data_IF_411345200759
#
_entry.id   IF_411345200759
#
_cell.length_a   1.000
_cell.length_b   1.000
_cell.length_c   1.000
_cell.angle_alpha   90.00
_cell.angle_beta   90.00
_cell.angle_gamma   90.00
#
_symmetry.space_group_name_H-M   'P 1'
#
loop_
_entity.id
_entity.type
_entity.pdbx_description
1 polymer ?
#
# COMPACT_ATOMS: atom_id res chain seq x y z
N UNK A 1 22.24 -18.86 -0.49
CA UNK A 1 21.07 -17.86 0.25
C UNK A 1 21.68 -16.91 1.27
N UNK A 2 21.31 -15.98 1.51
CA UNK A 2 22.15 -14.98 2.40
C UNK A 2 21.17 -14.84 4.10
N UNK A 3 21.51 -15.68 4.71
CA UNK A 3 20.56 -15.89 5.85
C UNK A 3 19.99 -14.88 6.77
N UNK A 4 20.38 -13.83 6.44
CA UNK A 4 20.01 -12.86 7.68
C UNK A 4 19.49 -11.68 7.33
N UNK A 5 18.82 -11.35 6.29
CA UNK A 5 18.07 -10.46 5.95
C UNK A 5 16.42 -10.84 5.47
N UNK A 6 15.78 -10.56 6.49
CA UNK A 6 13.53 -10.88 6.46
C UNK A 6 13.35 -9.80 5.35
N UNK A 7 12.39 -10.50 4.58
CA UNK A 7 12.11 -9.83 3.70
C UNK A 7 10.44 -9.92 3.96
N UNK A 8 9.50 -8.94 3.57
CA UNK A 8 8.26 -9.74 3.89
C UNK A 8 7.72 -9.68 2.26
N UNK A 9 6.55 -11.11 2.68
CA UNK A 9 5.69 -11.37 1.19
C UNK A 9 4.64 -11.31 1.18
N UNK A 10 3.88 -10.60 0.52
CA UNK A 10 2.63 -10.33 0.49
C UNK A 10 1.45 -11.09 -0.60
N UNK A 11 0.44 -11.24 -0.37
CA UNK A 11 -0.51 -11.42 -1.39
C UNK A 11 -1.12 -10.58 -1.89
N UNK A 12 -1.28 -10.16 -3.06
CA UNK A 12 -2.11 -8.59 -3.61
C UNK A 12 -3.15 -9.62 -4.66
N UNK A 13 -4.52 -9.59 -4.49
CA UNK A 13 -5.12 -9.58 -5.58
C UNK A 13 -4.85 -9.11 -6.62
N UNK A 14 -5.23 -9.94 -7.66
CA UNK A 14 -4.40 -9.34 -9.43
C UNK A 14 -5.38 -8.41 -10.12
N UNK A 15 -6.23 -8.14 -9.67
CA UNK A 15 -6.73 -6.92 -9.91
C UNK A 15 -6.39 -5.52 -9.44
N UNK A 16 -5.71 -5.92 -8.44
CA UNK A 16 -4.85 -4.67 -7.30
C UNK A 16 -3.54 -4.57 -8.30
N UNK A 17 -3.08 -5.85 -7.86
CA UNK A 17 -1.85 -5.87 -8.20
C UNK A 17 -0.90 -5.32 -9.64
N UNK A 18 -2.05 -5.07 -10.67
CA UNK A 18 -1.65 -4.32 -11.63
C UNK A 18 -1.22 -3.41 -11.70
N UNK A 19 -1.41 -2.58 -11.05
CA UNK A 19 -0.76 -0.86 -10.56
C UNK A 19 0.72 -1.23 -9.34
N UNK A 20 1.02 -1.65 -9.09
CA UNK A 20 2.18 -2.14 -8.22
C UNK A 20 3.32 -2.04 -9.29
N UNK A 21 4.22 -1.42 -8.57
CA UNK A 21 5.64 -1.13 -9.35
C UNK A 21 6.49 -1.97 -8.22
N UNK A 22 8.01 -1.88 -9.20
CA UNK A 22 9.06 -2.02 -8.30
C UNK A 22 9.32 -0.95 -7.58
N UNK A 23 9.80 -0.65 -6.68
CA UNK A 23 10.70 0.70 -5.62
C UNK A 23 9.40 1.55 -5.04
N UNK A 24 8.06 0.77 -5.25
CA UNK A 24 6.99 1.45 -4.85
C UNK A 24 7.39 1.48 -3.08
N UNK A 25 6.82 2.12 -2.34
CA UNK A 25 7.50 2.28 -0.89
C UNK A 25 6.03 1.34 -0.34
N UNK A 26 6.09 0.65 0.72
CA UNK A 26 5.10 0.08 1.24
C UNK A 26 5.39 0.23 3.11
N UNK A 27 4.10 0.16 3.78
CA UNK A 27 3.95 -0.46 4.89
C UNK A 27 3.90 -1.46 5.46
N UNK A 28 4.62 -2.01 6.57
CA UNK A 28 4.44 -3.67 6.71
C UNK A 28 4.31 -3.49 8.08
N UNK A 29 3.07 -4.05 8.60
CA UNK A 29 2.15 -4.12 10.36
C UNK A 29 3.00 -5.53 10.28
N UNK A 30 3.31 -5.32 11.95
CA UNK A 30 3.59 -6.78 12.44
C UNK A 30 2.87 -6.97 13.47
N UNK A 31 1.60 -6.50 13.27
CA UNK A 31 1.06 -6.15 14.93
C UNK A 31 1.67 -5.89 16.36
N UNK A 32 2.98 -6.23 16.45
CA UNK A 32 3.83 -5.61 16.64
C UNK A 32 4.53 -4.16 16.93
N UNK A 33 4.09 -3.80 15.78
CA UNK A 33 4.86 -2.72 15.26
C UNK A 33 5.02 -2.38 13.78
N UNK A 34 5.14 -0.99 13.18
CA UNK A 34 5.41 -0.78 11.74
C UNK A 34 6.64 -0.52 10.85
N UNK A 35 7.22 -1.25 10.11
CA UNK A 35 8.01 -1.00 9.88
C UNK A 35 8.20 -0.98 8.10
N UNK A 36 8.42 0.01 7.86
CA UNK A 36 9.09 0.88 5.94
C UNK A 36 9.34 -0.34 5.37
N UNK A 37 9.04 -0.41 4.15
CA UNK A 37 9.77 -1.72 3.33
C UNK A 37 9.53 -0.72 1.80
N UNK A 38 9.72 -1.59 0.53
CA UNK A 38 9.67 -1.06 -0.49
C UNK A 38 9.60 -2.70 -1.28
N UNK A 39 8.81 -2.58 -2.71
CA UNK A 39 8.69 -3.51 -3.07
C UNK A 39 9.79 -4.31 -4.26
N UNK A 40 10.54 -4.85 -4.14
CA UNK A 40 12.02 -5.71 -4.82
C UNK A 40 11.70 -6.98 -5.59
N UNK A 41 10.50 -7.18 -5.34
CA UNK A 41 9.64 -8.50 -7.15
C UNK A 41 8.15 -8.62 -7.05
N UNK A 42 7.97 -8.34 -8.30
CA UNK A 42 6.43 -8.85 -8.66
C UNK A 42 6.89 -10.40 -9.15
N UNK A 43 5.88 -11.43 -8.36
CA UNK A 43 5.99 -12.67 -9.14
C UNK A 43 5.07 -12.77 -10.56
N UNK A 44 5.42 -12.89 -11.84
CA UNK A 44 4.97 -13.10 -13.03
C UNK A 44 3.85 -14.29 -12.54
N UNK A 45 3.69 -14.91 -11.74
CA UNK A 45 2.56 -15.97 -11.44
C UNK A 45 1.36 -15.77 -10.78
N UNK A 46 0.38 -15.73 -10.65
CA UNK A 46 -0.71 -15.90 -10.34
C UNK A 46 -0.99 -16.99 -9.52
N UNK A 47 -1.23 -17.39 -8.23
CA UNK A 47 -1.59 -17.85 -7.18
C UNK A 47 -2.99 -17.92 -6.44
N UNK A 48 -3.88 -18.53 -6.74
CA UNK A 48 -5.37 -18.41 -6.14
C UNK A 48 -5.71 -16.94 -5.90
N UNK A 49 -5.54 -16.51 -7.03
CA UNK A 49 -6.92 -15.36 -7.58
C UNK A 49 -5.35 -14.32 -6.70
N UNK A 50 -4.62 -14.32 -6.48
CA UNK A 50 -3.25 -13.57 -6.16
C UNK A 50 -1.85 -13.33 -6.16
N UNK A 51 -1.53 -12.30 -6.81
CA UNK A 51 0.63 -12.68 -7.00
C UNK A 51 0.96 -11.97 -5.58
N UNK A 52 2.10 -12.42 -5.68
CA UNK A 52 3.26 -12.82 -4.83
C UNK A 52 3.95 -11.09 -4.62
N UNK A 53 4.78 -11.08 -4.10
CA UNK A 53 4.97 -9.28 -4.17
C UNK A 53 6.28 -9.39 -2.67
N UNK A 54 7.22 -9.27 -3.33
CA UNK A 54 8.27 -9.14 -2.08
C UNK A 54 8.80 -7.83 -1.91
N UNK A 55 9.01 -8.11 -0.43
CA UNK A 55 9.23 -6.34 -0.11
C UNK A 55 10.27 -6.45 0.99
N UNK A 56 11.38 -5.64 0.54
CA UNK A 56 12.56 -5.50 0.99
C UNK A 56 11.91 -4.29 2.45
N UNK A 57 13.02 -4.66 3.72
CA UNK A 57 12.40 -4.37 5.02
C UNK A 57 13.25 -3.13 4.94
N UNK A 58 12.94 -1.39 5.41
CA UNK A 58 14.23 -0.32 5.63
C UNK A 58 13.73 -0.39 7.33
N UNK A 59 14.49 -0.65 8.01
CA UNK A 59 14.39 -0.55 9.19
C UNK A 59 14.87 -1.59 10.10
N UNK A 60 14.48 -1.04 11.55
CA UNK A 60 14.32 -1.78 12.88
C UNK A 60 13.67 -2.26 12.91
N UNK A 61 13.47 -4.03 12.73
CA UNK A 61 12.81 -5.15 12.73
C UNK A 61 12.42 -5.01 14.33
N UNK A 62 11.16 -5.24 14.46
CA UNK A 62 10.57 -5.04 16.14
C UNK A 62 10.78 -6.62 16.47
N UNK A 63 11.09 -6.66 18.03
CA UNK A 63 11.97 -7.58 18.74
C UNK A 63 11.13 -9.02 18.69
N UNK A 64 9.87 -8.90 18.05
CA UNK A 64 9.33 -10.66 17.96
C UNK A 64 9.55 -11.06 16.11
N UNK A 65 10.02 -10.25 15.04
CA UNK A 65 10.45 -10.66 13.75
C UNK A 65 10.98 -11.93 14.11
N UNK A 66 10.27 -12.39 12.88
CA UNK A 66 10.88 -14.35 12.40
C UNK A 66 10.35 -14.57 11.36
N UNK A 67 11.09 -15.69 10.61
CA UNK A 67 10.23 -16.14 9.14
C UNK A 67 9.28 -16.28 9.92
N UNK A 68 8.43 -16.38 8.79
CA UNK A 68 7.08 -17.00 8.59
C UNK A 68 6.01 -15.99 9.89
N UNK A 69 6.21 -14.94 10.15
CA UNK A 69 5.25 -14.12 11.06
C UNK A 69 4.53 -13.49 9.90
N UNK A 70 3.01 -13.61 10.65
CA UNK A 70 2.09 -12.55 9.78
C UNK A 70 2.12 -11.47 9.62
N UNK A 71 1.84 -10.55 8.71
CA UNK A 71 1.86 -9.62 8.48
C UNK A 71 0.76 -8.54 7.61
N UNK A 72 0.44 -7.63 7.70
CA UNK A 72 -0.72 -6.58 6.98
C UNK A 72 0.44 -5.46 5.97
N UNK A 73 0.39 -5.54 4.72
CA UNK A 73 1.11 -4.64 3.90
C UNK A 73 0.29 -3.30 3.29
N UNK A 74 0.59 -2.67 2.98
CA UNK A 74 0.20 -1.49 2.48
C UNK A 74 1.09 -0.81 1.61
N UNK A 75 0.61 -1.48 0.60
CA UNK A 75 1.45 -0.83 -0.79
C UNK A 75 0.97 0.98 -1.35
N UNK A 76 1.42 1.70 -1.15
CA UNK A 76 1.38 2.85 -1.64
C UNK A 76 1.45 3.22 -3.23
N UNK A 77 -0.09 3.46 -4.39
CA UNK A 77 0.06 3.31 -5.57
C UNK A 77 0.31 4.61 -5.56
N UNK A 78 -0.28 6.38 -5.35
CA UNK A 78 0.09 7.06 -5.77
C UNK A 78 -0.34 7.78 -4.42
N UNK A 79 0.37 9.33 -4.42
CA UNK A 79 0.39 10.31 -3.65
C UNK A 79 -0.05 11.65 -4.66
N UNK A 80 -1.18 12.21 -4.44
CA UNK A 80 -1.47 13.84 -4.94
C UNK A 80 -1.58 14.14 -4.16
N UNK A 81 0.11 15.24 -4.68
CA UNK A 81 0.49 16.50 -3.84
C UNK A 81 -0.27 17.69 -4.11
N UNK A 82 -0.74 19.02 -3.26
CA UNK A 82 -0.84 20.15 -3.67
C UNK A 82 -2.55 20.60 -4.08
N UNK A 83 -3.43 19.01 -4.00
CA UNK A 83 -4.69 18.89 -4.14
C UNK A 83 -5.90 19.60 -3.23
N UNK A 84 -6.93 20.18 -4.06
CA UNK A 84 -8.58 20.74 -2.82
C UNK A 84 -9.03 19.63 -2.51
N UNK A 85 -8.57 19.05 -1.53
CA UNK A 85 -9.89 17.78 -0.82
C UNK A 85 -10.92 18.23 -0.07
N UNK A 86 -12.20 17.35 -0.79
CA UNK A 86 -13.43 17.79 -0.06
C UNK A 86 -13.97 16.07 0.11
N UNK A 87 -14.54 16.23 1.29
CA UNK A 87 -15.10 15.05 2.05
C UNK A 87 -15.82 14.22 0.64
N UNK A 88 -16.35 12.88 0.36
CA UNK A 88 -17.21 12.43 -0.47
C UNK A 88 -18.54 12.92 -0.63
N UNK A 89 -19.01 13.78 -1.54
CA UNK A 89 -19.85 14.45 -2.08
C UNK A 89 -21.12 13.60 -1.96
N UNK A 90 -22.59 13.67 -1.51
CA UNK A 90 -23.68 12.88 -1.73
C UNK A 90 -23.99 12.60 -3.11
N UNK A 91 -23.34 13.17 -4.13
CA UNK A 91 -23.94 13.14 -5.41
C UNK A 91 -22.81 13.12 -6.24
N UNK A 92 -21.76 12.83 -5.65
CA UNK A 92 -20.70 12.08 -6.65
C UNK A 92 -20.86 10.86 -7.53
N UNK A 93 -20.91 10.67 -8.48
CA UNK A 93 -20.81 9.53 -9.29
C UNK A 93 -19.43 9.67 -9.95
N UNK A 94 -18.85 8.88 -10.67
CA UNK A 94 -17.69 8.28 -11.78
C UNK A 94 -18.31 9.16 -13.03
N UNK A 95 -17.10 9.81 -13.60
CA UNK A 95 -17.37 10.67 -14.79
C UNK A 95 -18.76 11.70 -14.63
N UNK A 96 -19.41 12.30 -13.61
CA UNK A 96 -20.40 12.89 -13.41
C UNK A 96 -19.48 14.70 -13.29
N UNK A 97 -20.09 15.91 -13.64
CA UNK A 97 -20.08 16.80 -13.13
C UNK A 97 -20.54 17.74 -12.01
N UNK A 98 -20.62 17.42 -11.31
CA UNK A 98 -20.65 18.00 -10.28
C UNK A 98 -20.76 19.84 -9.69
N UNK A 99 -21.31 20.43 -8.84
CA UNK A 99 -21.08 21.69 -8.94
C UNK A 99 -21.08 21.88 -6.75
N UNK A 100 -19.80 22.08 -6.02
CA UNK A 100 -20.01 22.28 -4.74
C UNK A 100 -19.78 23.84 -4.64
N UNK A 101 -20.77 24.44 -3.62
CA UNK A 101 -20.41 25.40 -2.99
C UNK A 101 -19.48 25.69 -1.65
N UNK A 102 -18.99 26.87 -1.50
CA UNK A 102 -17.98 27.34 -0.31
C UNK A 102 -18.63 28.37 0.18
N UNK A 103 -18.85 28.00 1.38
CA UNK A 103 -19.31 29.66 2.18
C UNK A 103 -18.34 30.38 2.07
N UNK A 104 -18.57 31.82 2.05
CA UNK A 104 -17.69 33.05 2.26
C UNK A 104 -17.63 32.75 3.75
N UNK A 105 -16.58 33.49 4.23
CA UNK A 105 -16.30 34.38 5.39
C UNK A 105 -17.10 34.92 6.28
N UNK A 106 -18.23 35.19 5.36
CA UNK A 106 -19.69 36.54 5.92
C UNK A 106 -20.98 35.23 6.32
N UNK A 107 -20.74 34.25 5.72
CA UNK A 107 -21.65 32.94 5.80
C UNK A 107 -22.63 32.81 4.05
#
# INVERSE_FOLDING_TARGET
ADTRSLMARLQVPEVQAKDVALDMPVSVDTHDGLIDGTVTRIDPAVHEGSVRIEVDLRGKLPPGARPDLSVEGRIRVMRLRNVLWVGRPALGQSDATISLFRLGPNG
#
